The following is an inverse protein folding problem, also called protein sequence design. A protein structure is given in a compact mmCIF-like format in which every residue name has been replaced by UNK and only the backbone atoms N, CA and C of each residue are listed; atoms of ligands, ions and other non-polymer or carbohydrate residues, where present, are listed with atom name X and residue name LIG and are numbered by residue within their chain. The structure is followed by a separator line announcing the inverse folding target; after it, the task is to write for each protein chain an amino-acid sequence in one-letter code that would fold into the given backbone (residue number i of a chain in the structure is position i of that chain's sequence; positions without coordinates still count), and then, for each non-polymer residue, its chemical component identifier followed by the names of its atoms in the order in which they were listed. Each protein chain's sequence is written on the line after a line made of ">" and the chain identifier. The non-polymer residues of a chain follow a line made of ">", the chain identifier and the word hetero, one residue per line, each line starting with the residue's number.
data_IF_936658069983
#
_entry.id   IF_936658069983
#
_cell.length_a   1.000
_cell.length_b   1.000
_cell.length_c   1.000
_cell.angle_alpha   90.00
_cell.angle_beta   90.00
_cell.angle_gamma   90.00
#
_symmetry.space_group_name_H-M   'P 1'
#
loop_
_entity.id
_entity.type
_entity.pdbx_description
1 polymer ?
#
# COMPACT_ATOMS: atom_id res chain seq x y z
N UNK A 1 -10.76 -0.50 -1.88
CA UNK A 1 -10.47 -0.36 -3.31
C UNK A 1 -9.99 -1.61 -4.36
N UNK A 2 -9.04 -2.32 -3.85
CA UNK A 2 -7.99 -3.28 -4.63
C UNK A 2 -9.18 -4.23 -4.72
N UNK A 3 -10.26 -5.00 -4.37
CA UNK A 3 -11.68 -6.08 -4.42
C UNK A 3 -12.15 -5.36 -5.63
N UNK A 4 -12.55 -4.13 -6.15
CA UNK A 4 -13.10 -3.84 -6.77
C UNK A 4 -12.78 -3.14 -8.27
N UNK A 5 -11.43 -2.69 -8.57
CA UNK A 5 -10.27 -2.62 -9.68
C UNK A 5 -9.95 -3.94 -10.32
N UNK A 6 -9.87 -4.94 -9.02
CA UNK A 6 -9.47 -6.63 -9.34
C UNK A 6 -10.88 -7.07 -9.76
N UNK A 7 -11.85 -6.86 -9.60
CA UNK A 7 -13.30 -7.24 -10.19
C UNK A 7 -13.34 -6.90 -11.57
N UNK A 8 -12.70 -5.68 -11.93
CA UNK A 8 -13.41 -5.10 -13.16
C UNK A 8 -12.09 -5.50 -14.18
N UNK A 9 -11.20 -6.47 -14.11
CA UNK A 9 -9.88 -6.52 -14.24
C UNK A 9 -8.90 -6.09 -14.68
N UNK A 10 -8.28 -4.68 -13.56
CA UNK A 10 -7.63 -3.90 -13.09
C UNK A 10 -6.54 -4.45 -12.64
N UNK A 11 -5.35 -4.00 -13.27
CA UNK A 11 -3.87 -4.47 -12.29
C UNK A 11 -3.88 -3.82 -11.36
N UNK A 12 -3.35 -4.31 -10.22
CA UNK A 12 -3.41 -4.15 -8.62
C UNK A 12 -2.07 -4.47 -7.96
N UNK A 13 -1.39 -3.07 -7.98
CA UNK A 13 0.26 -3.52 -6.76
C UNK A 13 -0.70 -2.98 -5.59
N UNK A 14 -0.09 -3.85 -4.40
CA UNK A 14 -0.52 -3.70 -3.11
C UNK A 14 0.70 -3.61 -2.18
N UNK A 15 0.62 -3.24 -1.76
CA UNK A 15 1.93 -1.92 -1.10
C UNK A 15 1.67 -2.47 0.76
N UNK A 16 1.42 -3.56 1.36
CA UNK A 16 1.28 -3.35 3.08
C UNK A 16 2.59 -3.84 3.77
N UNK A 17 2.89 -3.12 4.74
CA UNK A 17 4.24 -3.33 5.33
C UNK A 17 4.19 -5.00 6.01
N UNK A 18 2.65 -5.77 6.01
CA UNK A 18 3.11 -7.42 6.55
C UNK A 18 2.27 -8.16 5.02
N UNK A 19 3.37 -8.37 3.78
CA UNK A 19 2.28 -8.82 3.04
C UNK A 19 1.65 -9.98 3.23
N UNK A 20 2.13 -11.13 4.67
CA UNK A 20 1.39 -12.31 4.77
C UNK A 20 -0.53 -11.83 5.31
N UNK A 21 -0.44 -10.40 5.80
CA UNK A 21 -1.66 -10.21 5.98
C UNK A 21 -2.78 -9.78 4.78
N UNK A 22 -2.26 -10.08 3.69
CA UNK A 22 -2.72 -10.86 2.55
C UNK A 22 -2.84 -11.54 1.66
N UNK A 23 -2.60 -12.77 2.35
CA UNK A 23 -2.40 -14.02 1.87
C UNK A 23 -3.48 -14.50 1.44
N UNK A 24 -4.67 -14.64 2.42
CA UNK A 24 -5.81 -15.00 1.91
C UNK A 24 -7.07 -14.04 1.23
N UNK A 25 -6.16 -12.68 0.54
CA UNK A 25 -6.80 -11.76 -0.26
C UNK A 25 -6.38 -12.47 -1.61
N UNK A 26 -5.34 -12.64 -1.45
CA UNK A 26 -4.50 -13.08 -2.71
C UNK A 26 -4.96 -14.27 -3.45
N UNK A 27 -5.21 -15.17 -2.36
CA UNK A 27 -5.47 -16.58 -3.02
C UNK A 27 -7.09 -16.06 -3.46
N UNK A 28 -8.14 -15.17 -3.86
CA UNK A 28 -9.29 -14.79 -3.89
C UNK A 28 -9.47 -14.54 -5.67
N UNK A 29 -8.46 -14.00 -5.79
CA UNK A 29 -8.31 -13.45 -7.66
C UNK A 29 -7.26 -13.88 -7.94
N UNK A 30 -7.42 -14.45 -9.48
CA UNK A 30 -6.69 -14.90 -10.85
C UNK A 30 -5.84 -13.76 -11.50
N UNK A 31 -6.69 -12.45 -11.23
CA UNK A 31 -6.15 -11.10 -12.16
C UNK A 31 -4.76 -10.74 -11.44
N UNK A 32 -4.09 -10.13 -12.13
CA UNK A 32 -2.83 -9.42 -11.86
C UNK A 32 -2.31 -8.92 -10.39
N UNK A 33 -2.42 -9.37 -9.72
CA UNK A 33 -2.47 -8.50 -8.02
C UNK A 33 -0.52 -9.11 -8.31
N UNK A 34 0.14 -7.82 -7.60
CA UNK A 34 1.28 -7.85 -7.31
C UNK A 34 0.96 -7.32 -6.02
N UNK A 35 1.83 -7.53 -4.67
CA UNK A 35 1.80 -7.52 -3.53
C UNK A 35 3.90 -7.51 -3.44
N UNK A 36 3.95 -5.83 -2.95
CA UNK A 36 5.13 -5.63 -2.55
C UNK A 36 5.33 -4.74 -1.17
N UNK A 37 6.47 -5.78 -0.17
CA UNK A 37 6.17 -5.07 1.12
C UNK A 37 7.01 -3.28 0.82
N UNK A 38 6.24 -2.41 1.79
CA UNK A 38 6.64 -1.13 1.69
C UNK A 38 6.12 -0.58 3.35
N UNK A 39 6.98 0.18 3.63
CA UNK A 39 7.02 1.33 4.80
C UNK A 39 6.70 2.66 4.09
N UNK A 40 5.82 3.33 4.03
CA UNK A 40 5.81 4.24 3.71
C UNK A 40 6.23 5.71 4.51
N UNK A 41 6.79 5.45 5.39
CA UNK A 41 7.57 6.41 6.57
C UNK A 41 9.40 6.03 5.93
N UNK A 42 9.77 5.07 5.11
CA UNK A 42 11.04 4.66 4.53
C UNK A 42 11.41 5.39 3.22
N UNK A 43 11.65 6.30 2.79
CA UNK A 43 11.80 6.87 1.61
C UNK A 43 12.61 6.45 0.24
N UNK A 44 13.54 5.23 1.21
CA UNK A 44 14.05 4.26 0.14
C UNK A 44 13.29 3.21 -0.24
N UNK A 45 12.18 2.83 0.28
CA UNK A 45 11.64 1.49 0.26
C UNK A 45 10.60 2.31 -0.93
N UNK A 46 9.85 3.27 -0.54
CA UNK A 46 8.89 3.94 -1.50
C UNK A 46 9.82 4.25 -3.08
N UNK A 47 10.97 4.58 -3.45
CA UNK A 47 11.35 4.46 -4.57
C UNK A 47 11.54 2.84 -5.12
N UNK A 48 12.23 2.17 -3.94
CA UNK A 48 11.97 0.79 -4.67
C UNK A 48 11.30 0.24 -4.98
N UNK A 49 9.78 0.53 -4.37
CA UNK A 49 8.54 -0.20 -4.87
C UNK A 49 7.70 0.75 -5.99
N UNK A 50 8.28 1.75 -6.12
CA UNK A 50 8.01 2.42 -7.56
C UNK A 50 8.75 1.72 -9.29
N UNK A 51 9.52 1.23 -8.72
CA UNK A 51 10.35 0.83 -9.42
C UNK A 51 10.49 -0.88 -9.72
N UNK A 52 10.05 -1.50 -9.09
CA UNK A 52 9.76 -2.72 -9.20
C UNK A 52 8.34 -2.68 -9.67
N UNK A 53 7.23 -1.59 -9.40
CA UNK A 53 5.68 -1.44 -10.09
C UNK A 53 6.26 -1.81 -10.93
N UNK A 54 7.37 -0.39 -11.93
CA UNK A 54 7.26 0.18 -13.05
C UNK A 54 8.00 -0.80 -14.00
N UNK A 55 8.58 -2.20 -13.21
CA UNK A 55 8.84 -3.32 -14.46
C UNK A 55 7.80 -3.82 -14.65
N UNK A 56 6.57 -4.29 -13.49
CA UNK A 56 5.79 -5.37 -13.38
C UNK A 56 4.49 -4.61 -14.13
N UNK A 57 4.29 -3.24 -14.70
CA UNK A 57 3.38 -2.78 -15.24
C UNK A 57 3.49 -1.47 -16.35
N UNK A 58 3.16 -2.01 -17.52
CA UNK A 58 3.86 -0.80 -18.18
C UNK A 58 3.22 0.68 -18.50
N UNK A 59 1.68 0.81 -17.27
CA UNK A 59 1.81 2.00 -17.23
C UNK A 59 0.77 2.08 -16.16
N UNK A 60 0.92 3.17 -15.20
CA UNK A 60 0.34 3.57 -14.25
C UNK A 60 -0.72 4.85 -14.13
N UNK A 61 -2.08 4.44 -13.97
CA UNK A 61 -2.97 5.58 -14.10
C UNK A 61 -3.38 6.49 -12.58
N UNK A 62 -3.37 5.26 -11.87
CA UNK A 62 -3.76 5.83 -10.01
C UNK A 62 -2.65 5.50 -9.29
N UNK A 63 -2.23 6.04 -8.67
CA UNK A 63 -1.26 5.93 -6.96
C UNK A 63 -2.51 5.97 -5.99
N UNK A 64 -2.72 5.50 -5.01
CA UNK A 64 -3.67 5.95 -3.77
C UNK A 64 -2.58 5.69 -2.44
N UNK A 65 -2.25 6.49 -2.21
CA UNK A 65 -1.70 6.96 -1.08
C UNK A 65 -2.66 6.58 0.46
N UNK A 66 -3.18 5.33 0.93
CA UNK A 66 -4.15 4.91 1.74
C UNK A 66 -3.22 4.79 3.01
N UNK A 67 -2.14 4.58 3.01
CA UNK A 67 -1.30 3.94 4.11
C UNK A 67 -1.38 5.30 5.52
N UNK A 68 -2.12 4.72 6.80
CA UNK A 68 -2.60 6.07 7.23
C UNK A 68 -3.08 5.20 8.67
N UNK A 69 -2.77 5.22 9.55
CA UNK A 69 -3.39 5.18 11.21
C UNK A 69 -3.62 5.85 12.22
N UNK A 70 -4.99 5.92 12.63
CA UNK A 70 -5.66 7.42 13.20
C UNK A 70 -4.84 6.87 15.30
N UNK A 71 -4.89 7.82 15.80
CA UNK A 71 -4.00 7.57 16.54
C UNK A 71 -5.01 9.09 17.68
N UNK A 72 -6.47 8.47 18.61
CA UNK A 72 -6.84 8.73 19.33
C UNK A 72 -6.69 9.18 20.73
N UNK A 73 -6.27 10.48 21.37
CA UNK A 73 -6.12 10.64 22.93
C UNK A 73 -5.91 11.94 23.40
N UNK A 74 -5.61 12.27 24.40
CA UNK A 74 -5.72 14.04 24.55
C UNK A 74 -3.87 14.07 24.18
N UNK A 75 -3.79 15.61 23.74
CA UNK A 75 -2.81 16.21 22.81
C UNK A 75 -0.96 15.75 23.91
N UNK A 76 -1.08 15.95 24.66
CA UNK A 76 -0.07 14.96 25.96
C UNK A 76 0.10 13.99 25.68
N UNK A 77 -1.04 12.73 25.65
CA UNK A 77 -0.27 11.50 25.82
C UNK A 77 -0.36 11.24 24.79
N UNK A 78 -0.64 11.72 23.35
CA UNK A 78 0.11 11.12 22.02
C UNK A 78 1.36 11.53 21.84
N UNK A 79 1.95 10.71 20.48
CA UNK A 79 3.69 10.46 20.36
C UNK A 79 3.83 11.71 19.66
N UNK A 80 2.93 12.49 19.27
CA UNK A 80 3.12 14.01 18.45
C UNK A 80 2.51 15.40 18.48
N UNK A 81 2.97 15.06 20.36
CA UNK A 81 2.79 16.50 20.59
C UNK A 81 4.10 17.05 21.10
N UNK A 82 4.16 17.92 19.66
CA UNK A 82 5.35 19.26 19.51
C UNK A 82 6.11 18.63 17.86
N UNK A 83 5.41 19.29 17.18
CA UNK A 83 6.09 19.91 16.00
C UNK A 83 5.75 21.40 15.71
N UNK A 84 6.66 22.14 16.58
CA UNK A 84 6.77 23.66 16.26
C UNK A 84 8.18 23.88 15.04
#
# INVERSE_FOLDING_TARGET
>A
MACWALRHGDKVVATPRNPAALQGFVSQYSNPLLVLRLDVDTPAEIAAAFRKANAALVHFVVVLNSASYVVAGEIEGTPRARQV
#
